data_IF_983047104228
#
_entry.id   IF_983047104228
#
_cell.length_a   1.000
_cell.length_b   1.000
_cell.length_c   1.000
_cell.angle_alpha   90.00
_cell.angle_beta   90.00
_cell.angle_gamma   90.00
#
_symmetry.space_group_name_H-M   'P 1'
#
loop_
_entity.id
_entity.type
_entity.pdbx_description
1 polymer ?
#
# COMPACT_ATOMS: atom_id res chain seq x y z
N UNK A 1 -9.60 -46.56 67.54
CA UNK A 1 -10.33 -45.94 67.34
C UNK A 1 -9.26 -44.58 67.15
N UNK A 2 -8.99 -44.13 65.89
CA UNK A 2 -8.20 -42.95 65.55
C UNK A 2 -7.91 -43.03 63.71
N UNK A 3 -8.70 -42.14 62.96
CA UNK A 3 -8.79 -41.75 61.56
C UNK A 3 -7.62 -40.68 61.12
N UNK A 4 -6.92 -41.09 59.99
CA UNK A 4 -6.57 -39.64 58.97
C UNK A 4 -5.34 -39.82 58.97
N UNK A 5 -4.47 -39.41 58.23
CA UNK A 5 -4.81 -38.70 56.29
C UNK A 5 -3.54 -39.28 55.88
N UNK A 6 -4.43 -39.61 54.70
CA UNK A 6 -3.41 -39.78 53.51
C UNK A 6 -3.64 -38.32 52.42
N UNK A 7 -2.67 -37.70 52.30
CA UNK A 7 -2.60 -36.37 51.62
C UNK A 7 -2.42 -37.12 50.03
N UNK A 8 -3.08 -37.15 49.56
CA UNK A 8 -3.55 -37.16 47.79
C UNK A 8 -3.43 -35.65 47.17
N UNK A 9 -1.59 -35.81 46.94
CA UNK A 9 -1.40 -34.60 45.36
C UNK A 9 -2.31 -35.01 44.23
N UNK A 10 -3.72 -34.52 43.90
CA UNK A 10 -3.79 -33.93 42.40
C UNK A 10 -3.35 -32.90 41.75
N UNK A 11 -2.61 -33.56 41.03
CA UNK A 11 -1.78 -32.82 39.17
C UNK A 11 -3.57 -32.22 38.91
N UNK A 12 -3.23 -31.08 39.14
CA UNK A 12 -4.38 -30.19 38.13
C UNK A 12 -4.06 -30.06 36.84
N UNK A 13 -4.49 -30.51 35.98
CA UNK A 13 -3.96 -30.05 35.06
C UNK A 13 -4.84 -29.11 34.46
N UNK A 14 -4.36 -27.45 34.11
CA UNK A 14 -4.64 -26.57 34.03
C UNK A 14 -4.98 -26.68 32.18
N UNK A 15 -6.32 -26.69 31.71
CA UNK A 15 -5.59 -26.37 30.21
C UNK A 15 -5.73 -24.77 29.97
N UNK A 16 -4.75 -24.58 30.11
CA UNK A 16 -4.42 -23.10 29.70
C UNK A 16 -5.14 -22.94 27.81
N UNK A 17 -5.94 -21.92 28.50
CA UNK A 17 -6.45 -20.97 27.15
C UNK A 17 -6.28 -20.14 26.61
N UNK A 18 -5.12 -20.07 25.68
CA UNK A 18 -4.21 -19.11 25.52
C UNK A 18 -5.37 -17.69 24.77
N UNK A 19 -5.74 -16.38 25.64
CA UNK A 19 -6.35 -15.91 25.45
C UNK A 19 -5.30 -15.01 24.39
N UNK A 20 -6.20 -14.57 22.96
CA UNK A 20 -4.93 -13.92 22.09
C UNK A 20 -4.92 -12.51 23.22
N UNK A 21 -3.76 -12.12 23.62
CA UNK A 21 -3.81 -10.76 24.16
C UNK A 21 -4.56 -9.81 23.30
N UNK A 22 -5.59 -8.85 23.50
CA UNK A 22 -6.10 -7.65 22.95
C UNK A 22 -5.19 -6.94 21.83
N UNK A 23 -4.72 -7.44 20.39
CA UNK A 23 -4.00 -6.45 20.06
C UNK A 23 -4.67 -4.78 20.21
N UNK A 24 -3.53 -4.33 21.22
CA UNK A 24 -3.62 -2.84 21.47
C UNK A 24 -3.49 -1.72 20.52
N UNK A 25 -4.60 -1.97 19.79
CA UNK A 25 -4.81 -0.75 18.18
C UNK A 25 -5.98 0.19 18.91
N UNK A 26 -6.20 1.42 19.12
CA UNK A 26 -7.42 1.68 18.66
C UNK A 26 -8.25 1.64 17.62
N UNK A 27 -9.73 1.21 17.59
CA UNK A 27 -10.46 0.47 16.33
C UNK A 27 -10.28 1.45 15.22
N UNK A 28 -10.26 1.03 14.08
CA UNK A 28 -9.92 1.41 12.81
C UNK A 28 -11.02 2.71 12.85
N UNK A 29 -11.26 3.58 12.30
CA UNK A 29 -12.40 4.62 12.07
C UNK A 29 -12.84 4.34 10.48
N UNK A 30 -14.16 4.78 10.33
CA UNK A 30 -14.62 4.39 9.00
C UNK A 30 -13.54 4.84 7.63
N UNK A 31 -12.68 6.13 7.73
CA UNK A 31 -12.15 5.96 6.76
C UNK A 31 -10.87 5.13 6.29
N UNK A 32 -9.85 4.86 7.99
CA UNK A 32 -8.79 3.63 7.78
C UNK A 32 -9.63 2.42 7.64
N UNK A 33 -11.01 1.98 7.75
CA UNK A 33 -11.27 0.85 7.43
C UNK A 33 -11.36 0.73 5.28
N UNK A 34 -11.89 1.85 5.19
CA UNK A 34 -11.77 1.71 3.23
C UNK A 34 -10.61 2.13 3.12
N UNK A 35 -9.52 2.22 3.83
CA UNK A 35 -8.02 2.48 3.06
C UNK A 35 -7.73 1.13 3.54
N UNK A 36 -7.80 0.21 4.69
CA UNK A 36 -7.38 -1.12 4.86
C UNK A 36 -7.99 -2.21 3.78
N UNK A 37 -9.48 -2.01 3.57
CA UNK A 37 -10.38 -2.92 2.39
C UNK A 37 -9.37 -2.41 1.06
N UNK A 38 -8.91 -1.31 0.93
CA UNK A 38 -8.57 -1.02 -0.71
C UNK A 38 -7.36 -1.61 -0.92
N UNK A 39 -6.36 -1.20 0.35
CA UNK A 39 -4.60 -1.73 -0.06
C UNK A 39 -4.69 -3.61 -0.13
N UNK A 40 -6.06 -4.30 0.60
CA UNK A 40 -5.91 -5.63 0.72
C UNK A 40 -6.71 -6.31 -0.82
N UNK A 41 -7.60 -5.59 -1.20
CA UNK A 41 -9.03 -5.89 -2.22
C UNK A 41 -8.58 -4.99 -3.20
N UNK A 42 -7.82 -4.01 -3.65
CA UNK A 42 -8.10 -3.06 -4.62
C UNK A 42 -8.66 -1.75 -4.43
N UNK A 43 -8.15 -1.16 -5.75
CA UNK A 43 -8.97 -0.18 -5.95
C UNK A 43 -10.19 0.23 -6.62
N UNK A 44 -10.87 1.20 -6.06
CA UNK A 44 -12.52 0.44 -6.24
C UNK A 44 -12.22 1.13 -8.47
N UNK A 45 -13.60 1.08 -9.12
CA UNK A 45 -13.82 1.73 -10.33
C UNK A 45 -15.01 2.49 -10.02
N UNK A 46 -14.44 4.23 -10.82
CA UNK A 46 -15.44 4.86 -10.09
C UNK A 46 -15.31 5.58 -11.71
N UNK A 47 -16.39 6.37 -11.66
CA UNK A 47 -16.93 8.17 -12.34
C UNK A 47 -15.84 9.09 -12.05
N UNK A 48 -15.05 9.07 -12.40
CA UNK A 48 -14.06 9.97 -11.69
C UNK A 48 -14.41 11.57 -12.47
N UNK A 49 -15.07 12.66 -11.20
CA UNK A 49 -15.51 13.89 -11.80
C UNK A 49 -14.78 14.72 -12.82
N UNK A 50 -12.86 14.36 -12.59
CA UNK A 50 -12.12 15.19 -13.49
C UNK A 50 -11.85 14.46 -14.82
N UNK A 51 -12.09 13.79 -15.10
CA UNK A 51 -12.12 12.59 -16.63
C UNK A 51 -13.37 12.70 -17.44
N UNK A 52 -14.75 12.36 -16.67
CA UNK A 52 -15.84 11.51 -16.80
C UNK A 52 -16.69 13.15 -17.37
N UNK A 53 -17.48 13.40 -18.01
CA UNK A 53 -17.41 12.66 -19.52
C UNK A 53 -16.00 13.05 -20.36
N UNK A 54 -15.10 14.25 -20.50
CA UNK A 54 -14.60 14.47 -20.92
C UNK A 54 -13.58 15.20 -19.87
N UNK A 55 -11.93 14.81 -20.39
CA UNK A 55 -10.77 15.23 -19.11
C UNK A 55 -10.18 16.85 -19.76
N UNK A 56 -9.47 17.26 -18.54
CA UNK A 56 -9.03 18.66 -19.16
C UNK A 56 -7.71 18.90 -18.81
N UNK A 57 -6.99 19.43 -19.92
CA UNK A 57 -5.67 18.64 -19.37
C UNK A 57 -5.01 20.06 -17.99
N UNK A 58 -4.58 19.99 -17.20
CA UNK A 58 -4.25 20.33 -15.35
C UNK A 58 -5.70 20.31 -15.10
N UNK A 59 -6.95 20.38 -15.87
CA UNK A 59 -8.20 20.24 -14.72
C UNK A 59 -7.92 19.24 -13.50
N UNK A 60 -7.35 18.26 -13.37
CA UNK A 60 -7.42 17.72 -11.85
C UNK A 60 -6.58 18.15 -10.86
N UNK A 61 -5.84 18.42 -11.26
CA UNK A 61 -4.53 19.27 -10.37
C UNK A 61 -5.40 21.31 -10.25
N UNK A 62 -5.89 21.63 -11.10
CA UNK A 62 -6.48 22.90 -10.54
C UNK A 62 -7.80 22.34 -9.85
N UNK A 63 -8.59 21.10 -9.55
CA UNK A 63 -9.32 20.95 -8.76
C UNK A 63 -9.24 20.33 -6.91
N UNK A 64 -8.06 19.89 -7.50
CA UNK A 64 -6.91 19.42 -6.45
C UNK A 64 -6.92 20.48 -5.26
N UNK A 65 -6.71 21.57 -5.84
CA UNK A 65 -5.84 23.26 -5.30
C UNK A 65 -6.88 23.36 -4.81
N UNK A 66 -8.13 23.54 -5.51
CA UNK A 66 -9.75 24.68 -4.91
C UNK A 66 -10.46 23.91 -4.07
N UNK A 67 -10.29 22.61 -4.20
CA UNK A 67 -10.64 21.35 -2.88
C UNK A 67 -10.02 21.33 -1.52
N UNK A 68 -8.66 21.57 -1.74
CA UNK A 68 -8.01 21.36 -0.56
C UNK A 68 -8.46 22.47 0.66
N UNK A 69 -9.07 23.27 0.85
CA UNK A 69 -9.99 23.81 1.80
C UNK A 69 -10.77 22.94 2.65
N UNK A 70 -12.02 22.49 1.53
CA UNK A 70 -12.88 21.84 2.24
C UNK A 70 -12.08 20.30 2.82
N UNK A 71 -11.05 19.64 1.96
CA UNK A 71 -10.70 18.47 2.03
C UNK A 71 -10.04 18.64 3.77
N UNK A 72 -9.27 19.49 3.78
CA UNK A 72 -8.42 20.10 4.99
C UNK A 72 -9.74 19.98 6.38
N UNK A 73 -10.81 20.59 6.00
CA UNK A 73 -11.56 20.83 7.07
C UNK A 73 -13.01 19.97 7.82
N UNK A 74 -12.09 18.53 6.75
CA UNK A 74 -13.04 17.35 7.60
C UNK A 74 -11.24 16.51 8.42
N UNK A 75 -10.87 16.97 9.30
CA UNK A 75 -10.21 16.90 10.16
C UNK A 75 -9.61 15.41 10.34
N UNK A 76 -11.00 14.64 10.54
CA UNK A 76 -10.66 13.04 10.73
C UNK A 76 -10.11 12.25 9.44
N UNK A 77 -10.65 12.86 8.32
CA UNK A 77 -10.41 11.88 7.10
C UNK A 77 -9.32 12.69 6.43
N UNK A 78 -8.67 13.71 6.53
CA UNK A 78 -7.68 14.58 6.26
C UNK A 78 -6.48 13.71 6.81
N UNK A 79 -6.73 13.66 8.37
CA UNK A 79 -5.50 13.16 9.10
C UNK A 79 -5.33 11.49 8.66
N UNK A 80 -6.36 10.98 8.40
CA UNK A 80 -6.56 9.38 8.05
C UNK A 80 -5.84 9.66 6.34
N UNK A 81 -6.09 10.36 5.81
CA UNK A 81 -5.49 10.03 4.05
C UNK A 81 -3.72 10.66 4.17
N UNK A 82 -3.72 11.97 4.95
CA UNK A 82 -1.99 12.23 5.11
C UNK A 82 -1.16 11.09 6.14
N UNK A 83 -1.60 10.37 6.87
CA UNK A 83 -1.21 9.29 7.09
C UNK A 83 -0.69 7.76 6.37
N UNK A 84 -2.05 7.57 5.41
CA UNK A 84 -1.82 6.41 5.07
C UNK A 84 -1.33 6.50 3.27
N UNK A 85 -1.23 7.90 3.11
CA UNK A 85 -0.25 8.26 1.75
C UNK A 85 0.83 8.74 2.09
N UNK A 86 1.82 8.52 3.64
CA UNK A 86 3.02 9.26 4.19
C UNK A 86 3.08 10.25 3.91
N UNK A 87 1.60 11.71 3.44
CA UNK A 87 2.42 13.14 3.63
C UNK A 87 3.03 13.97 4.45
N UNK A 88 3.76 14.70 4.50
CA UNK A 88 4.18 15.59 5.31
C UNK A 88 2.98 15.97 6.43
N UNK A 89 3.72 16.25 7.92
CA UNK A 89 2.32 17.59 8.69
C UNK A 89 2.77 18.72 8.42
N UNK A 90 2.85 19.39 7.26
CA UNK A 90 3.30 20.69 6.96
C UNK A 90 2.47 21.02 5.77
N UNK A 91 2.59 22.25 5.45
CA UNK A 91 1.36 22.97 3.95
C UNK A 91 2.41 21.53 2.79
N UNK A 92 1.32 21.00 2.48
CA UNK A 92 1.94 20.45 1.64
C UNK A 92 1.72 21.09 -0.11
N UNK A 93 2.67 21.12 -0.93
CA UNK A 93 2.92 21.24 -2.31
C UNK A 93 1.51 20.71 -2.99
N UNK A 94 1.63 21.44 -4.25
CA UNK A 94 0.55 21.60 -4.97
C UNK A 94 0.11 19.77 -5.84
N UNK A 95 1.31 19.39 -6.05
CA UNK A 95 1.31 18.01 -6.24
C UNK A 95 0.83 16.63 -4.59
N UNK A 96 0.95 17.38 -3.86
CA UNK A 96 0.83 16.44 -2.83
C UNK A 96 -0.84 16.49 -2.31
N UNK A 97 -0.98 18.54 -2.80
CA UNK A 97 -2.61 18.02 -2.83
C UNK A 97 -3.33 17.52 -3.57
N UNK A 98 -2.52 17.51 -4.51
CA UNK A 98 -3.22 16.31 -5.59
C UNK A 98 -3.24 14.61 -5.23
N UNK A 99 -2.32 14.38 -4.67
CA UNK A 99 -2.36 13.04 -3.95
C UNK A 99 -3.69 12.86 -2.86
N UNK A 100 -3.39 14.18 -1.87
CA UNK A 100 -4.96 13.81 -0.89
C UNK A 100 -6.34 13.97 -1.62
N UNK A 101 -6.37 14.72 -3.03
CA UNK A 101 -7.29 14.52 -3.63
C UNK A 101 -7.90 13.35 -4.19
N UNK A 102 -6.95 12.74 -5.06
CA UNK A 102 -6.80 11.61 -5.31
C UNK A 102 -7.46 10.43 -4.32
N UNK A 103 -7.00 10.60 -3.12
CA UNK A 103 -7.66 9.55 -1.94
C UNK A 103 -8.48 9.83 -1.61
N UNK A 104 -8.90 11.10 -1.88
CA UNK A 104 -10.20 11.78 -1.12
C UNK A 104 -11.69 11.47 -2.15
N UNK A 105 -11.49 11.51 -3.30
CA UNK A 105 -12.33 10.68 -4.52
C UNK A 105 -12.42 9.37 -4.24
N UNK A 106 -11.19 8.65 -4.18
CA UNK A 106 -11.84 7.23 -3.73
C UNK A 106 -11.61 6.66 -2.55
N UNK A 107 -11.39 7.17 -1.08
CA UNK A 107 -12.91 6.92 -0.23
C UNK A 107 -14.19 7.26 -0.44
N UNK A 108 -14.78 8.02 -1.33
CA UNK A 108 -15.99 8.73 -1.56
C UNK A 108 -16.65 7.67 -2.63
N UNK A 109 -15.60 6.60 -3.20
CA UNK A 109 -16.15 5.44 -4.14
C UNK A 109 -16.52 4.10 -3.35
N UNK A 110 -15.65 4.04 -2.57
CA UNK A 110 -16.22 2.85 -1.50
C UNK A 110 -16.89 3.36 -0.76
N UNK A 111 -18.21 2.45 -0.32
CA UNK A 111 -19.13 2.44 0.53
C UNK A 111 -18.86 1.09 1.60
N UNK A 112 -18.99 1.53 2.92
CA UNK A 112 -18.89 0.35 3.96
C UNK A 112 -20.11 0.50 4.57
N UNK A 113 -20.72 -0.68 4.41
CA UNK A 113 -22.31 -0.46 5.10
C UNK A 113 -22.10 -1.68 6.44
N UNK A 114 -22.43 -0.79 7.64
CA UNK A 114 -22.48 -1.24 8.64
C UNK A 114 -23.45 -2.57 9.25
N UNK A 115 -23.09 -3.65 9.32
CA UNK A 115 -24.24 -5.00 9.92
C UNK A 115 -23.47 -5.78 11.08
N UNK A 116 -24.40 -5.37 11.98
CA UNK A 116 -23.79 -6.20 13.30
C UNK A 116 -22.58 -5.38 14.15
N UNK A 117 -21.39 -6.61 13.80
CA UNK A 117 -20.25 -5.84 14.85
C UNK A 117 -19.48 -5.81 13.64
N UNK A 118 -19.56 -5.76 12.39
CA UNK A 118 -18.56 -5.62 11.04
C UNK A 118 -19.14 -5.07 10.30
N UNK A 119 -18.80 -4.71 8.59
CA UNK A 119 -19.07 -3.85 7.36
C UNK A 119 -18.89 -5.03 6.39
N UNK A 120 -19.92 -4.77 5.57
CA UNK A 120 -20.20 -5.38 4.20
C UNK A 120 -20.01 -4.22 3.22
N UNK A 121 -19.31 -4.72 1.97
CA UNK A 121 -18.88 -3.77 1.14
C UNK A 121 -18.80 -4.79 -0.51
N UNK A 122 -19.47 -3.72 -1.64
CA UNK A 122 -19.44 -4.08 -2.62
C UNK A 122 -18.78 -3.38 -3.94
N UNK A 123 -17.73 -3.36 -4.55
CA UNK A 123 -17.15 -2.83 -5.79
C UNK A 123 -16.62 -3.23 -6.81
N UNK A 124 -16.29 -2.88 -7.81
CA UNK A 124 -15.47 -3.30 -9.08
C UNK A 124 -14.15 -3.01 -8.53
N UNK A 125 -13.15 -3.94 -8.89
CA UNK A 125 -11.72 -3.57 -8.83
C UNK A 125 -11.02 -2.96 -9.85
N UNK A 126 -10.23 -1.95 -9.80
CA UNK A 126 -9.29 -1.52 -11.29
C UNK A 126 -8.35 -2.23 -11.35
N UNK A 127 -7.95 -2.80 -12.53
CA UNK A 127 -6.48 -3.63 -12.76
C UNK A 127 -5.68 -2.69 -12.37
N UNK A 128 -4.69 -3.25 -11.49
CA UNK A 128 -3.22 -3.27 -11.35
C UNK A 128 -2.46 -2.57 -12.44
N UNK A 129 -2.60 -2.91 -13.87
CA UNK A 129 -2.22 -2.97 -15.06
C UNK A 129 -2.02 -1.28 -15.74
N UNK A 130 -2.41 -0.41 -15.05
CA UNK A 130 -2.85 0.86 -15.63
C UNK A 130 -2.02 2.21 -15.79
N UNK A 131 -0.47 1.69 -15.29
CA UNK A 131 0.80 2.74 -15.31
C UNK A 131 1.15 3.43 -16.18
N UNK A 132 0.63 4.52 -16.36
CA UNK A 132 1.16 5.49 -17.60
C UNK A 132 2.00 7.12 -17.16
N UNK A 133 2.48 7.42 -18.68
CA UNK A 133 2.83 8.80 -17.98
C UNK A 133 2.39 9.96 -17.65
N UNK A 134 2.88 10.71 -16.80
CA UNK A 134 2.39 11.89 -16.12
C UNK A 134 1.38 11.40 -14.70
N UNK A 135 1.48 10.51 -14.78
CA UNK A 135 0.79 9.42 -13.38
C UNK A 135 1.73 10.21 -12.24
N UNK A 136 1.24 10.29 -11.31
CA UNK A 136 1.86 10.77 -10.21
C UNK A 136 2.36 9.57 -9.32
N UNK A 137 3.27 9.51 -8.84
CA UNK A 137 3.93 8.03 -7.85
C UNK A 137 4.75 8.52 -7.03
N UNK A 138 4.88 7.65 -5.83
CA UNK A 138 6.04 7.74 -4.65
C UNK A 138 7.37 8.17 -5.12
N UNK A 139 8.33 8.84 -5.10
CA UNK A 139 9.69 8.80 -5.74
C UNK A 139 10.30 9.30 -4.16
N UNK A 140 11.70 9.52 -4.38
CA UNK A 140 12.41 10.08 -3.41
C UNK A 140 13.49 11.10 -3.39
N UNK A 141 13.32 12.01 -3.32
CA UNK A 141 14.72 13.10 -2.90
C UNK A 141 15.94 12.54 -2.66
N UNK A 142 17.24 12.77 -2.99
CA UNK A 142 18.54 12.90 -2.90
C UNK A 142 19.02 12.56 -1.69
N UNK A 143 18.38 13.37 -0.67
CA UNK A 143 18.45 13.04 1.09
C UNK A 143 17.45 12.33 1.47
N UNK A 144 16.76 11.30 0.90
CA UNK A 144 16.36 9.94 1.50
C UNK A 144 14.46 10.62 1.84
N UNK A 145 14.25 11.85 1.95
CA UNK A 145 13.11 12.15 1.87
C UNK A 145 11.44 11.34 0.68
N UNK A 146 11.04 10.83 1.08
CA UNK A 146 9.51 10.93 -0.16
C UNK A 146 9.28 11.68 -0.76
N UNK A 147 8.20 11.61 -1.32
CA UNK A 147 7.73 13.26 -2.43
C UNK A 147 7.06 12.46 -3.37
N UNK A 148 5.74 13.04 -4.08
CA UNK A 148 5.26 13.00 -5.07
C UNK A 148 5.73 13.74 -6.29
N UNK A 149 6.10 12.91 -7.47
CA UNK A 149 6.37 13.35 -8.72
C UNK A 149 5.50 12.82 -9.89
N UNK A 150 5.63 13.25 -10.90
CA UNK A 150 4.90 12.40 -12.13
C UNK A 150 6.18 11.06 -12.51
N UNK A 151 5.55 10.12 -12.84
CA UNK A 151 6.16 9.03 -13.96
C UNK A 151 6.58 10.06 -15.46
N UNK A 152 7.57 9.97 -15.65
CA UNK A 152 8.20 10.57 -16.84
C UNK A 152 8.62 9.57 -17.71
N UNK A 153 8.58 8.17 -17.60
CA UNK A 153 8.91 7.47 -18.58
C UNK A 153 7.37 5.88 -18.09
N UNK A 154 7.25 5.00 -18.49
CA UNK A 154 6.89 3.62 -18.55
C UNK A 154 7.22 2.67 -19.51
N UNK A 155 7.86 1.64 -18.86
CA UNK A 155 8.23 0.52 -19.94
C UNK A 155 7.54 -0.37 -19.65
N UNK A 156 7.08 -1.33 -20.35
CA UNK A 156 6.04 -2.54 -20.36
C UNK A 156 6.43 -3.42 -21.25
N UNK A 157 6.52 -4.78 -20.74
CA UNK A 157 6.94 -5.75 -22.03
C UNK A 157 6.02 -7.14 -21.65
N UNK A 158 5.42 -7.72 -22.27
CA UNK A 158 4.58 -8.79 -22.43
C UNK A 158 5.20 -10.32 -21.72
N UNK A 159 4.27 -10.44 -20.83
CA UNK A 159 5.28 -11.60 -20.49
C UNK A 159 5.65 -12.85 -20.98
N UNK A 160 6.48 -13.47 -21.13
CA UNK A 160 6.68 -14.57 -21.10
C UNK A 160 6.07 -15.72 -21.07
N UNK A 161 5.69 -17.14 -21.76
CA UNK A 161 5.40 -18.25 -21.31
C UNK A 161 6.75 -18.75 -20.06
N UNK A 162 5.21 -19.06 -19.01
CA UNK A 162 6.33 -19.59 -17.66
C UNK A 162 6.85 -18.54 -16.90
N UNK A 163 6.70 -17.14 -17.08
CA UNK A 163 7.33 -16.41 -16.14
C UNK A 163 7.18 -16.19 -14.51
N UNK A 164 8.37 -16.52 -14.02
CA UNK A 164 8.04 -16.28 -12.52
C UNK A 164 8.33 -15.20 -12.14
N UNK A 165 7.69 -14.68 -10.53
CA UNK A 165 7.90 -13.60 -10.11
C UNK A 165 8.05 -13.82 -8.69
N UNK A 166 9.21 -12.73 -8.05
CA UNK A 166 9.33 -12.92 -6.88
C UNK A 166 7.94 -12.38 -6.09
N UNK A 167 7.58 -13.24 -5.09
CA UNK A 167 6.61 -12.86 -4.22
C UNK A 167 7.25 -12.71 -2.88
N UNK A 168 7.50 -11.61 -2.26
CA UNK A 168 8.36 -11.31 -0.76
C UNK A 168 6.80 -10.93 0.04
N UNK A 169 7.47 -10.87 1.51
CA UNK A 169 6.66 -10.62 2.32
C UNK A 169 7.66 -10.01 3.37
N UNK A 170 7.44 -8.84 3.96
CA UNK A 170 8.28 -8.04 4.78
C UNK A 170 7.90 -8.63 6.52
N UNK A 171 8.59 -8.52 7.41
CA UNK A 171 8.40 -8.58 8.74
C UNK A 171 6.87 -7.55 8.99
N UNK A 172 6.86 -6.27 8.59
CA UNK A 172 6.09 -5.01 8.91
C UNK A 172 4.98 -5.70 7.95
N UNK A 173 4.23 -6.65 7.30
CA UNK A 173 3.16 -6.97 6.45
C UNK A 173 3.55 -6.57 5.06
N UNK A 174 4.39 -5.56 4.65
CA UNK A 174 4.26 -5.46 3.40
C UNK A 174 4.51 -6.42 2.48
N UNK A 175 4.10 -6.76 0.95
CA UNK A 175 4.01 -7.51 0.50
C UNK A 175 4.71 -6.95 -0.97
N UNK A 176 5.67 -7.38 -1.65
CA UNK A 176 5.67 -7.24 -3.18
C UNK A 176 5.45 -8.67 -3.90
N UNK A 177 5.13 -8.32 -5.14
CA UNK A 177 5.06 -8.97 -6.56
C UNK A 177 5.32 -8.45 -7.54
N UNK A 178 6.92 -9.22 -7.70
CA UNK A 178 7.72 -8.46 -8.56
C UNK A 178 8.60 -9.26 -9.92
N UNK A 179 9.22 -8.60 -10.93
CA UNK A 179 10.32 -9.76 -11.80
C UNK A 179 11.53 -9.54 -11.04
N UNK A 180 12.35 -11.18 -10.92
CA UNK A 180 13.57 -11.03 -10.11
C UNK A 180 14.14 -10.26 -10.61
N UNK A 181 14.64 -9.65 -11.90
CA UNK A 181 15.93 -8.50 -12.19
C UNK A 181 15.61 -7.46 -11.75
N UNK A 182 14.25 -6.76 -10.96
CA UNK A 182 13.92 -5.35 -10.64
C UNK A 182 14.75 -5.18 -9.32
N UNK A 183 15.49 -3.66 -9.25
CA UNK A 183 16.59 -3.50 -8.10
C UNK A 183 15.52 -3.15 -6.53
N UNK A 184 16.04 -3.39 -5.50
CA UNK A 184 15.92 -3.08 -4.32
C UNK A 184 16.84 -1.16 -4.46
N UNK A 185 16.56 -0.39 -3.44
CA UNK A 185 17.39 0.80 -3.38
C UNK A 185 19.01 0.45 -3.38
N UNK A 186 19.15 -0.44 -2.90
CA UNK A 186 20.28 -0.33 -2.08
C UNK A 186 21.50 -1.49 -3.42
N UNK A 187 20.28 -1.41 -4.96
CA UNK A 187 20.97 -1.82 -5.72
C UNK A 187 20.89 -3.65 -6.53
N UNK A 188 20.65 -4.43 -5.52
CA UNK A 188 20.56 -5.61 -5.17
C UNK A 188 19.60 -6.37 -5.87
N UNK A 189 19.55 -7.00 -7.24
CA UNK A 189 18.16 -7.60 -7.63
C UNK A 189 17.69 -8.66 -6.51
N UNK A 190 15.75 -7.98 -6.65
CA UNK A 190 14.57 -8.89 -5.98
C UNK A 190 15.14 -10.49 -6.04
N UNK A 191 15.32 -11.06 -7.01
CA UNK A 191 16.26 -12.39 -7.28
C UNK A 191 17.15 -12.95 -6.13
N UNK A 192 17.73 -12.02 -5.81
CA UNK A 192 19.35 -12.37 -5.10
C UNK A 192 19.00 -12.38 -3.53
N UNK A 193 17.40 -11.88 -3.05
CA UNK A 193 17.11 -11.86 -1.75
C UNK A 193 17.07 -12.91 -0.91
N UNK A 194 16.92 -13.34 0.10
CA UNK A 194 16.48 -14.24 1.07
C UNK A 194 15.86 -13.98 2.04
N UNK A 195 15.11 -15.00 3.28
CA UNK A 195 14.86 -15.17 4.16
C UNK A 195 15.85 -14.63 5.10
N UNK A 196 14.97 -13.52 5.77
CA UNK A 196 15.80 -12.66 6.75
C UNK A 196 17.35 -11.51 6.05
N UNK A 197 17.14 -11.72 4.57
CA UNK A 197 17.82 -10.41 4.49
C UNK A 197 17.30 -8.60 5.03
N UNK A 198 17.46 -7.83 5.24
CA UNK A 198 16.93 -6.54 5.10
C UNK A 198 16.62 -5.82 3.82
N UNK A 199 15.42 -5.41 4.03
CA UNK A 199 15.21 -4.59 2.81
C UNK A 199 14.08 -3.64 2.99
N UNK A 200 14.15 -2.32 2.77
CA UNK A 200 13.64 -1.27 2.61
C UNK A 200 13.00 -1.01 4.34
N UNK A 201 14.21 -0.79 5.45
CA UNK A 201 13.90 -0.57 7.07
C UNK A 201 12.96 -2.49 7.50
N UNK A 202 12.69 -3.11 6.95
CA UNK A 202 12.24 -4.28 7.23
C UNK A 202 13.12 -5.83 7.28
N UNK A 203 12.53 -6.27 7.65
CA UNK A 203 13.37 -8.11 7.30
C UNK A 203 12.34 -8.71 6.00
N UNK A 204 12.55 -9.66 5.21
CA UNK A 204 11.90 -10.54 4.47
C UNK A 204 11.87 -11.74 5.35
N UNK A 205 10.71 -12.38 5.33
CA UNK A 205 9.62 -13.22 5.79
C UNK A 205 9.78 -14.30 5.10
N UNK A 206 9.00 -13.96 4.58
CA UNK A 206 8.67 -14.97 2.98
C UNK A 206 9.50 -14.53 1.80
N UNK A 207 9.88 -15.58 0.95
CA UNK A 207 10.42 -15.52 -0.12
C UNK A 207 10.14 -16.37 -1.13
N UNK A 208 9.58 -16.28 -2.51
CA UNK A 208 9.28 -17.62 -3.16
C UNK A 208 9.31 -17.05 -4.63
N UNK A 209 9.42 -17.95 -5.77
CA UNK A 209 8.79 -18.01 -6.83
C UNK A 209 7.70 -18.45 -7.44
N UNK A 210 6.86 -17.60 -7.73
CA UNK A 210 5.31 -18.07 -8.04
C UNK A 210 5.27 -17.57 -9.57
N UNK A 211 4.36 -18.40 -10.43
CA UNK A 211 3.91 -18.02 -11.06
C UNK A 211 3.28 -17.15 -11.89
N UNK A 212 3.19 -16.21 -12.56
CA UNK A 212 2.53 -15.10 -13.22
C UNK A 212 1.49 -15.02 -14.25
N UNK A 213 0.32 -14.94 -14.03
CA UNK A 213 -0.64 -15.34 -15.10
C UNK A 213 -0.94 -13.93 -15.88
N UNK A 214 -0.06 -12.48 -15.55
CA UNK A 214 -0.51 -11.21 -16.21
C UNK A 214 -0.06 -11.35 -17.44
N UNK A 215 -0.31 -10.37 -18.60
CA UNK A 215 -0.39 -10.02 -19.24
C UNK A 215 0.72 -9.85 -19.62
N UNK A 216 1.80 -8.56 -18.72
CA UNK A 216 2.27 -7.59 -19.02
C UNK A 216 2.94 -7.55 -17.40
N UNK A 217 4.16 -7.05 -17.79
CA UNK A 217 4.91 -6.60 -16.58
C UNK A 217 5.22 -4.94 -17.52
N UNK A 218 5.92 -4.03 -16.07
CA UNK A 218 5.66 -2.29 -15.94
C UNK A 218 6.89 -2.22 -15.38
N UNK A 219 7.53 -1.55 -15.35
CA UNK A 219 8.48 -0.45 -14.74
C UNK A 219 8.21 0.69 -14.99
N UNK A 220 8.91 1.75 -14.28
CA UNK A 220 8.58 3.39 -14.29
C UNK A 220 9.53 4.15 -14.32
N UNK A 221 10.12 5.48 -15.01
CA UNK A 221 10.79 6.21 -14.21
C UNK A 221 10.16 7.29 -13.56
N UNK A 222 10.08 7.87 -12.44
CA UNK A 222 9.80 8.99 -11.60
C UNK A 222 10.57 9.97 -11.74
N UNK A 223 10.16 11.34 -11.94
CA UNK A 223 11.10 12.88 -12.33
C UNK A 223 11.90 12.99 -10.82
N UNK A 224 11.55 12.23 -10.11
CA UNK A 224 12.84 12.65 -8.93
C UNK A 224 13.80 11.85 -9.76
N UNK A 225 14.96 12.79 -8.71
CA UNK A 225 16.61 12.63 -9.11
C UNK A 225 17.12 11.29 -8.90
N UNK A 226 16.74 10.37 -8.02
CA UNK A 226 17.11 9.36 -7.87
C UNK A 226 16.85 8.04 -8.45
N UNK A 227 15.84 8.33 -9.57
CA UNK A 227 15.43 7.10 -10.43
C UNK A 227 14.50 5.91 -9.49
N UNK A 228 14.28 6.20 -8.16
CA UNK A 228 13.84 5.49 -7.51
C UNK A 228 12.10 5.50 -7.38
N UNK A 229 11.46 4.47 -7.06
CA UNK A 229 10.00 4.49 -6.64
C UNK A 229 9.95 3.44 -6.02
N UNK A 230 8.11 3.66 -5.40
CA UNK A 230 7.44 2.93 -3.79
C UNK A 230 6.36 1.88 -5.06
N UNK A 231 6.66 0.85 -4.60
CA UNK A 231 5.40 -0.27 -5.41
C UNK A 231 5.25 -0.99 -4.15
N UNK A 232 3.49 -1.28 -3.89
CA UNK A 232 3.18 -1.96 -2.60
C UNK A 232 3.98 -1.40 -1.32
N UNK A 233 4.46 -0.31 -1.37
CA UNK A 233 5.06 0.52 0.08
C UNK A 233 6.04 -0.16 -0.09
N UNK A 234 7.03 -0.57 -0.81
CA UNK A 234 8.71 -0.86 -0.84
C UNK A 234 9.30 -0.14 -1.64
N UNK A 235 10.28 0.52 -1.22
CA UNK A 235 11.62 1.50 -2.28
C UNK A 235 12.22 0.37 -3.25
N UNK A 236 11.99 0.64 -4.24
CA UNK A 236 12.47 0.24 -5.60
C UNK A 236 12.93 1.23 -6.25
N UNK A 237 14.68 0.32 -7.10
CA UNK A 237 15.19 1.00 -8.44
C UNK A 237 14.42 0.90 -9.58
N UNK A 238 14.22 1.78 -10.62
CA UNK A 238 13.74 2.05 -11.66
C UNK A 238 15.17 0.59 -12.99
N UNK A 239 14.51 0.15 -13.76
CA UNK A 239 15.11 -0.99 -14.55
C UNK A 239 15.35 0.20 -15.61
N UNK A 240 14.23 1.51 -15.93
CA UNK A 240 14.63 2.23 -16.66
C UNK A 240 15.97 3.57 -16.23
N UNK A 241 16.77 3.86 -17.44
CA UNK A 241 17.26 5.02 -17.26
C UNK A 241 17.11 6.27 -17.99
N UNK A 242 17.37 7.51 -17.35
CA UNK A 242 17.36 8.77 -17.75
C UNK A 242 18.63 8.95 -19.16
#
# INVERSE_FOLDING_TARGET
MRIALALALLATTACGSVNPSPVSGSPLNVTQLKFAVMDVVGRPVYCDPDFYPIAREGGEQASAISTYPQMKADAETYAAIVAHEHLPSADLTDAQKLVVYRAWKLLRALDLTQGGSGYSFQYRIQPMTDVRVGQVVWTQTADGRRIAEPAIEVGSMPVPPGHLMVHLVLADGRELLASPGHRTADGRALGDLQKGDALDGSAVTSWELVAYSGERTYDLLPAGATGRYWADGILLSSTLRR
#
